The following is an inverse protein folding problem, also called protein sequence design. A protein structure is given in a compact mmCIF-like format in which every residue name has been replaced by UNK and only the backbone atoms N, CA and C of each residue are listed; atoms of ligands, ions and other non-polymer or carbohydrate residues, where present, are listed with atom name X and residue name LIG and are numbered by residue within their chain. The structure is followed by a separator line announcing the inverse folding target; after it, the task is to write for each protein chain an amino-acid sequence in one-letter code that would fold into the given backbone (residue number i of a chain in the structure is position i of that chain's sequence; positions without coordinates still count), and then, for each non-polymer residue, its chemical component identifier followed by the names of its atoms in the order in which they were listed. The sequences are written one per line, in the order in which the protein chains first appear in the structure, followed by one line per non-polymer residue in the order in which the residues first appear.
data_IF_010421836129
#
_entry.id   IF_010421836129
#
_cell.length_a   1.000
_cell.length_b   1.000
_cell.length_c   1.000
_cell.angle_alpha   90.00
_cell.angle_beta   90.00
_cell.angle_gamma   90.00
#
_symmetry.space_group_name_H-M   'P 1'
#
loop_
_entity.id
_entity.type
_entity.pdbx_description
1 polymer ?
#
# COMPACT_ATOMS: atom_id res chain seq x y z
N UNK A 1 22.74 15.61 14.86
CA UNK A 1 21.65 15.55 15.31
C UNK A 1 21.12 16.18 13.92
N UNK A 2 19.98 14.97 13.71
CA UNK A 2 19.15 14.73 12.17
C UNK A 2 18.19 15.47 12.51
N UNK A 3 17.52 17.20 12.15
CA UNK A 3 16.92 17.79 12.38
C UNK A 3 15.95 17.34 11.15
N UNK A 4 14.85 17.10 11.25
CA UNK A 4 14.03 16.42 10.18
C UNK A 4 13.35 17.92 9.49
N UNK A 5 14.10 18.40 8.73
CA UNK A 5 13.40 19.73 7.89
C UNK A 5 12.11 19.19 7.72
N UNK A 6 11.77 18.22 7.19
CA UNK A 6 10.15 18.08 6.76
C UNK A 6 9.02 18.21 7.81
N UNK A 7 9.65 18.75 9.26
CA UNK A 7 8.44 18.51 10.22
C UNK A 7 8.04 20.31 10.25
N UNK A 8 7.82 21.28 9.41
CA UNK A 8 8.06 22.41 8.74
C UNK A 8 6.86 21.96 7.88
N UNK A 9 6.88 21.04 6.75
CA UNK A 9 5.89 20.76 5.56
C UNK A 9 5.26 20.12 5.02
N UNK A 10 4.09 20.26 4.87
CA UNK A 10 2.80 19.31 4.48
C UNK A 10 2.88 18.50 3.69
N UNK A 11 3.80 16.91 3.81
CA UNK A 11 3.85 16.21 3.17
C UNK A 11 2.13 15.85 2.27
N UNK A 12 1.98 15.52 1.40
CA UNK A 12 0.58 15.16 0.79
C UNK A 12 0.88 14.69 -1.02
N UNK A 13 0.00 13.73 -1.18
CA UNK A 13 0.00 13.76 -2.80
C UNK A 13 -1.77 13.95 -2.77
N UNK A 14 -1.69 14.08 -4.54
CA UNK A 14 -3.37 14.51 -4.94
C UNK A 14 -3.55 13.71 -6.12
N UNK A 15 -5.33 12.79 -6.30
CA UNK A 15 -5.69 13.07 -7.69
C UNK A 15 -6.62 14.35 -7.58
N UNK A 16 -6.69 14.88 -8.79
CA UNK A 16 -7.56 15.93 -8.97
C UNK A 16 -8.28 15.58 -10.26
N UNK A 17 -9.81 15.98 -9.94
CA UNK A 17 -10.73 15.55 -10.94
C UNK A 17 -10.25 15.96 -12.12
N UNK A 18 -9.30 17.01 -12.91
CA UNK A 18 -9.03 17.21 -13.80
C UNK A 18 -7.71 16.67 -14.58
N UNK A 19 -7.79 14.76 -14.13
CA UNK A 19 -6.89 13.96 -14.61
C UNK A 19 -5.59 14.51 -14.47
N UNK A 20 -5.43 15.43 -13.02
CA UNK A 20 -3.91 15.34 -12.51
C UNK A 20 -3.46 14.80 -11.33
N UNK A 21 -2.43 14.53 -11.08
CA UNK A 21 -1.31 13.72 -10.13
C UNK A 21 -0.80 15.15 -9.56
N UNK A 22 -0.92 15.78 -8.49
CA UNK A 22 0.32 16.41 -7.44
C UNK A 22 0.98 16.12 -6.74
N UNK A 23 2.05 15.98 -6.69
CA UNK A 23 2.94 15.28 -5.31
C UNK A 23 3.71 16.76 -4.67
N UNK A 24 3.56 16.85 -3.98
CA UNK A 24 3.97 17.80 -2.72
C UNK A 24 5.47 17.67 -2.53
N UNK A 25 6.47 18.89 -2.84
CA UNK A 25 7.68 18.09 -2.71
C UNK A 25 8.22 17.76 -1.78
N UNK A 26 7.65 17.95 0.14
CA UNK A 26 8.44 16.96 0.66
C UNK A 26 8.22 15.14 0.29
N UNK A 27 7.35 14.67 -0.56
CA UNK A 27 7.24 13.43 -1.01
C UNK A 27 8.18 13.08 -1.93
N UNK A 28 8.59 13.75 -2.72
CA UNK A 28 10.11 13.74 -3.59
C UNK A 28 11.16 14.03 -2.96
N UNK A 29 11.59 14.53 -1.36
CA UNK A 29 13.04 13.74 -0.99
C UNK A 29 12.67 12.69 -0.75
N UNK A 30 14.04 12.50 -0.84
CA UNK A 30 15.36 10.91 -0.81
C UNK A 30 15.18 10.17 0.41
N UNK A 31 14.58 11.50 1.62
CA UNK A 31 14.72 11.03 2.85
C UNK A 31 13.92 10.41 4.04
N UNK A 32 12.82 9.71 3.32
CA UNK A 32 12.13 9.06 4.09
C UNK A 32 12.16 7.54 4.20
N UNK A 33 12.81 6.80 3.09
CA UNK A 33 13.54 5.57 2.99
C UNK A 33 14.59 5.65 2.22
N UNK A 34 16.12 5.93 2.29
CA UNK A 34 17.34 5.35 1.59
C UNK A 34 17.47 4.21 2.07
N UNK A 35 17.77 3.02 1.73
CA UNK A 35 18.27 1.63 1.90
C UNK A 35 19.75 1.31 0.95
N UNK A 36 20.77 1.36 1.37
CA UNK A 36 22.05 0.36 0.77
C UNK A 36 21.32 -0.54 -0.46
N UNK A 37 20.20 -1.52 0.52
CA UNK A 37 19.68 -2.50 -0.51
C UNK A 37 19.32 -2.39 -1.45
N UNK A 38 18.26 -1.05 -1.98
CA UNK A 38 17.01 -0.64 -2.42
C UNK A 38 17.39 0.64 -2.26
N UNK A 39 17.92 0.83 -3.93
CA UNK A 39 17.55 2.00 -4.28
C UNK A 39 16.93 3.40 -5.06
N UNK A 40 15.70 2.00 -5.16
CA UNK A 40 14.74 2.83 -5.78
C UNK A 40 13.92 3.44 -4.95
N UNK A 41 13.41 4.94 -5.37
CA UNK A 41 12.49 5.51 -4.42
C UNK A 41 11.00 4.76 -4.17
N UNK A 42 10.98 3.31 -3.48
CA UNK A 42 9.87 2.74 -3.84
C UNK A 42 8.57 3.01 -3.10
N UNK A 43 8.92 4.38 -1.97
CA UNK A 43 7.64 4.90 -1.39
C UNK A 43 7.35 6.20 -1.91
N UNK A 44 7.84 6.54 -3.02
CA UNK A 44 7.45 7.72 -4.07
C UNK A 44 6.57 7.57 -5.15
N UNK A 45 7.49 5.97 -5.14
CA UNK A 45 6.19 5.08 -6.54
C UNK A 45 5.31 4.16 -5.79
N UNK A 46 5.05 3.79 -4.66
CA UNK A 46 3.74 3.93 -4.27
C UNK A 46 2.53 4.54 -4.02
N UNK A 47 3.34 6.07 -3.45
CA UNK A 47 2.45 7.27 -3.81
C UNK A 47 1.80 8.16 -5.08
N UNK A 48 3.02 7.90 -6.13
CA UNK A 48 2.54 8.17 -7.43
C UNK A 48 1.32 7.04 -7.94
N UNK A 49 1.54 5.31 -7.80
CA UNK A 49 0.79 4.38 -7.90
C UNK A 49 -0.49 4.50 -7.40
N UNK A 50 -0.72 4.93 -6.04
CA UNK A 50 -1.73 5.20 -5.57
C UNK A 50 -2.76 6.31 -5.95
N UNK A 51 -2.00 7.41 -6.27
CA UNK A 51 -2.70 8.78 -6.66
C UNK A 51 -2.85 8.35 -8.15
N UNK A 52 -2.50 7.62 -9.34
CA UNK A 52 -3.06 6.98 -10.42
C UNK A 52 -4.04 6.55 -10.54
N UNK A 53 -4.09 5.36 -9.47
CA UNK A 53 -5.48 4.41 -9.34
C UNK A 53 -6.39 5.27 -9.04
N UNK A 54 -6.52 6.90 -8.13
CA UNK A 54 -7.82 7.49 -7.89
C UNK A 54 -8.00 7.74 -9.10
N UNK A 55 -7.51 7.40 -10.04
CA UNK A 55 -8.38 7.73 -11.46
C UNK A 55 -9.01 6.81 -11.83
N UNK A 56 -9.28 5.47 -11.25
CA UNK A 56 -10.12 4.63 -11.41
C UNK A 56 -11.23 4.35 -9.85
N UNK A 57 -10.69 4.68 -8.79
CA UNK A 57 -11.42 4.64 -7.34
C UNK A 57 -11.65 5.64 -6.74
N UNK A 58 -12.38 6.63 -7.49
CA UNK A 58 -12.99 7.98 -6.63
C UNK A 58 -14.67 7.65 -6.70
N UNK A 59 -15.31 8.53 -5.93
CA UNK A 59 -16.66 8.49 -5.67
C UNK A 59 -17.30 9.18 -7.25
N UNK A 60 -16.58 9.49 -7.81
CA UNK A 60 -17.03 9.91 -8.96
C UNK A 60 -16.86 8.74 -10.22
N UNK A 61 -16.11 7.70 -10.09
CA UNK A 61 -15.92 6.57 -10.64
C UNK A 61 -16.14 5.71 -10.36
N UNK A 62 -17.68 5.62 -9.42
CA UNK A 62 -18.11 4.11 -8.64
C UNK A 62 -19.13 3.61 -9.66
N UNK A 63 -19.31 3.78 -10.33
CA UNK A 63 -19.85 3.04 -11.73
C UNK A 63 -18.94 1.90 -12.58
N UNK A 64 -17.38 2.61 -12.69
CA UNK A 64 -16.08 1.96 -12.90
C UNK A 64 -16.43 0.51 -12.05
N UNK A 65 -15.93 0.89 -10.27
CA UNK A 65 -16.18 -0.23 -9.65
C UNK A 65 -17.20 -0.93 -9.51
N UNK A 66 -18.69 -0.10 -10.21
CA UNK A 66 -19.56 -1.79 -10.19
C UNK A 66 -19.23 -2.54 -11.28
N UNK A 67 -18.55 -2.26 -12.48
CA UNK A 67 -18.55 -2.56 -13.49
C UNK A 67 -17.47 -3.87 -13.21
N UNK A 68 -16.75 -3.66 -11.90
CA UNK A 68 -15.85 -5.33 -11.41
C UNK A 68 -16.39 -5.96 -11.04
N UNK A 69 -17.91 -5.47 -10.56
CA UNK A 69 -19.10 -6.64 -9.53
C UNK A 69 -19.01 -7.09 -8.72
N UNK A 70 -18.10 -8.29 -8.91
CA UNK A 70 -17.78 -9.64 -7.96
C UNK A 70 -16.92 -9.42 -7.04
N UNK A 71 -15.65 -8.42 -7.96
CA UNK A 71 -14.18 -8.28 -7.41
C UNK A 71 -14.04 -6.85 -6.33
N UNK A 72 -14.85 -5.96 -6.76
CA UNK A 72 -14.81 -5.20 -6.11
C UNK A 72 -15.95 -5.74 -4.55
N UNK A 73 -16.68 -6.18 -4.36
CA UNK A 73 -17.11 -7.19 -3.30
C UNK A 73 -16.43 -7.66 -2.56
N UNK A 74 -15.75 -8.53 -3.33
CA UNK A 74 -14.56 -9.41 -2.90
C UNK A 74 -13.60 -8.31 -2.45
N UNK A 75 -12.89 -7.44 -2.49
CA UNK A 75 -11.92 -6.41 -1.55
C UNK A 75 -12.70 -5.80 -0.68
N UNK A 76 -13.90 -4.94 -0.85
CA UNK A 76 -14.89 -4.78 0.39
C UNK A 76 -14.48 -5.41 1.44
N UNK A 77 -14.82 -6.81 1.11
CA UNK A 77 -15.20 -8.07 2.20
C UNK A 77 -13.62 -7.75 2.78
N UNK A 78 -12.38 -8.02 1.95
CA UNK A 78 -11.16 -8.20 1.95
C UNK A 78 -10.93 -7.18 3.04
N UNK A 79 -11.07 -6.08 3.31
CA UNK A 79 -10.63 -5.03 4.07
C UNK A 79 -11.65 -5.28 5.13
N UNK A 80 -13.06 -5.49 5.29
CA UNK A 80 -13.67 -5.81 6.48
C UNK A 80 -13.27 -6.47 7.06
N UNK A 81 -12.96 -7.31 6.91
CA UNK A 81 -11.65 -8.98 7.68
C UNK A 81 -10.68 -8.23 7.91
N UNK A 82 -10.13 -7.43 7.38
CA UNK A 82 -8.12 -6.77 7.90
C UNK A 82 -8.76 -6.08 8.76
N UNK A 83 -9.92 -5.37 8.81
CA UNK A 83 -9.93 -4.73 9.54
C UNK A 83 -9.91 -5.39 11.48
N UNK A 84 -11.19 -6.23 11.35
CA UNK A 84 -11.20 -7.66 12.22
C UNK A 84 -10.44 -7.87 12.67
N UNK A 85 -8.93 -8.30 11.78
CA UNK A 85 -7.58 -9.00 12.29
C UNK A 85 -7.21 -7.96 13.02
N UNK A 86 -6.62 -7.14 11.99
CA UNK A 86 -5.41 -6.51 12.46
C UNK A 86 -5.97 -4.82 12.81
N UNK A 87 -6.93 -4.28 12.54
CA UNK A 87 -7.31 -3.07 13.10
C UNK A 87 -6.79 -2.85 14.46
N UNK A 88 -5.73 -2.17 14.21
CA UNK A 88 -5.28 -0.78 15.65
C UNK A 88 -5.46 0.57 15.50
N UNK A 89 -6.75 1.06 15.45
CA UNK A 89 -6.86 2.28 15.20
C UNK A 89 -8.66 2.18 14.28
N UNK A 90 -8.68 3.44 13.83
CA UNK A 90 -10.00 3.65 13.01
C UNK A 90 -9.72 2.51 11.76
N UNK A 91 -10.87 1.39 11.78
CA UNK A 91 -11.26 0.93 10.35
C UNK A 91 -12.55 1.69 9.81
N UNK A 92 -12.71 2.48 8.99
CA UNK A 92 -13.50 3.07 8.25
C UNK A 92 -15.34 2.15 8.36
N UNK A 93 -15.79 2.97 9.03
CA UNK A 93 -17.90 2.52 8.48
C UNK A 93 -17.91 2.51 7.65
N UNK A 94 -18.76 0.90 6.99
CA UNK A 94 -19.20 1.35 5.78
C UNK A 94 -18.88 1.62 4.41
N UNK A 95 -17.81 0.79 3.66
CA UNK A 95 -17.48 1.21 2.43
C UNK A 95 -16.80 2.52 1.96
N UNK A 96 -16.80 3.66 2.39
CA UNK A 96 -16.37 4.67 2.24
C UNK A 96 -14.59 4.43 2.00
N UNK A 97 -13.65 3.60 2.30
CA UNK A 97 -12.23 3.24 2.55
C UNK A 97 -12.02 2.74 1.10
N UNK A 98 -13.17 1.82 0.11
CA UNK A 98 -12.67 1.07 -0.85
C UNK A 98 -11.93 1.99 -2.26
N UNK A 99 -12.08 3.04 -2.08
CA UNK A 99 -11.42 4.07 -2.95
C UNK A 99 -10.19 4.48 -2.58
N UNK A 100 -9.81 4.06 -1.58
CA UNK A 100 -8.69 4.44 -0.67
C UNK A 100 -7.65 2.89 -0.48
N UNK A 101 -8.52 2.07 -0.38
CA UNK A 101 -8.22 0.98 -0.10
C UNK A 101 -7.72 0.30 -1.58
N UNK A 102 -8.17 0.25 -2.46
CA UNK A 102 -8.20 -0.06 -3.91
C UNK A 102 -7.27 0.68 -4.47
N UNK A 103 -7.27 1.59 -4.43
CA UNK A 103 -5.84 2.36 -4.87
C UNK A 103 -4.53 2.02 -4.46
N UNK A 104 -4.30 1.71 -2.92
CA UNK A 104 -3.60 1.54 -2.34
C UNK A 104 -3.23 -0.40 -2.77
N UNK A 105 -4.38 -1.24 -3.31
CA UNK A 105 -3.92 -2.84 -3.52
C UNK A 105 -3.50 -2.45 -5.14
N UNK A 106 -3.79 -1.96 -5.88
CA UNK A 106 -3.72 -2.50 -7.03
C UNK A 106 -2.62 -1.54 -7.31
N UNK A 107 -2.22 -0.23 -6.74
CA UNK A 107 -1.13 0.60 -6.64
C UNK A 107 0.19 -0.04 -6.24
N UNK A 108 0.31 -0.69 -5.52
CA UNK A 108 1.49 -1.55 -4.72
C UNK A 108 1.56 -2.77 -5.54
N UNK A 109 0.47 -3.41 -5.82
CA UNK A 109 0.80 -4.38 -6.96
C UNK A 109 1.21 -4.20 -8.69
N UNK A 110 0.97 -3.15 -8.96
CA UNK A 110 1.79 -2.59 -9.79
C UNK A 110 3.21 -2.48 -9.72
N UNK A 111 3.40 -1.47 -8.76
CA UNK A 111 4.67 -1.38 -7.93
C UNK A 111 5.46 -2.46 -8.27
N UNK A 112 5.22 -3.59 -7.54
CA UNK A 112 5.70 -5.10 -7.49
C UNK A 112 5.92 -5.70 -8.87
N UNK A 113 5.20 -5.74 -9.33
CA UNK A 113 5.37 -6.12 -11.04
C UNK A 113 6.26 -5.71 -11.60
N UNK A 114 6.55 -4.11 -11.61
CA UNK A 114 7.60 -3.65 -12.06
C UNK A 114 8.99 -3.77 -11.27
N UNK A 115 8.88 -3.91 -9.83
CA UNK A 115 10.37 -4.21 -9.46
C UNK A 115 10.67 -5.76 -9.15
N UNK A 116 10.07 -6.68 -9.49
CA UNK A 116 9.89 -7.95 -9.97
C UNK A 116 10.49 -8.29 -11.56
N UNK A 117 9.81 -7.75 -11.91
CA UNK A 117 10.15 -7.37 -13.61
C UNK A 117 12.18 -6.99 -13.55
N UNK A 118 12.33 -5.82 -13.07
CA UNK A 118 13.62 -5.16 -12.98
C UNK A 118 14.88 -5.68 -12.24
N UNK A 119 14.59 -6.46 -10.80
CA UNK A 119 15.09 -7.25 -9.84
C UNK A 119 14.96 -9.29 -10.18
N UNK A 120 13.95 -9.84 -11.50
CA UNK A 120 13.93 -10.86 -11.45
C UNK A 120 15.24 -11.94 -10.81
N UNK A 121 15.87 -11.70 -11.36
CA UNK A 121 17.65 -12.83 -11.45
C UNK A 121 17.97 -12.49 -9.85
N UNK A 122 18.01 -11.83 -9.07
CA UNK A 122 17.86 -10.92 -7.73
C UNK A 122 17.17 -11.54 -6.73
N UNK A 123 15.79 -11.61 -6.95
CA UNK A 123 14.48 -12.05 -6.08
C UNK A 123 14.58 -12.86 -4.48
N UNK A 124 15.80 -13.91 -4.84
CA UNK A 124 16.14 -14.83 -4.25
C UNK A 124 17.10 -14.57 -3.14
N UNK A 125 18.01 -13.54 -3.43
CA UNK A 125 19.13 -13.13 -3.07
C UNK A 125 19.48 -12.91 -1.82
N UNK A 126 19.89 -13.20 -0.64
CA UNK A 126 19.95 -12.94 0.46
C UNK A 126 20.78 -11.46 0.60
N UNK A 127 20.51 -10.81 1.41
CA UNK A 127 20.52 -9.44 1.11
C UNK A 127 20.88 -9.00 3.30
N UNK A 128 22.01 -8.22 3.07
CA UNK A 128 23.15 -7.75 3.96
C UNK A 128 23.29 -9.25 4.99
N UNK A 129 23.37 -8.49 6.49
CA UNK A 129 23.88 -9.95 7.14
C UNK A 129 22.79 -10.57 7.84
N UNK A 130 21.06 -10.67 7.63
CA UNK A 130 20.54 -11.19 8.17
C UNK A 130 19.71 -11.99 7.62
N UNK A 131 20.34 -12.47 6.36
CA UNK A 131 19.58 -13.76 4.96
C UNK A 131 18.36 -13.05 4.58
N UNK A 132 17.72 -11.81 4.75
CA UNK A 132 16.65 -11.69 4.37
C UNK A 132 16.58 -11.32 2.59
N UNK A 133 15.63 -11.75 1.84
CA UNK A 133 16.04 -12.16 0.56
C UNK A 133 15.30 -10.75 -0.40
N UNK A 134 15.78 -10.17 -1.20
CA UNK A 134 15.00 -9.01 -2.13
C UNK A 134 13.87 -9.10 -1.68
N UNK A 135 13.33 -10.22 -2.20
CA UNK A 135 11.51 -10.46 -2.31
C UNK A 135 11.01 -10.13 -0.51
N UNK A 136 11.72 -10.49 0.03
CA UNK A 136 10.80 -9.99 1.63
C UNK A 136 11.21 -8.39 1.82
N UNK A 137 12.20 -8.17 1.30
CA UNK A 137 13.00 -6.98 1.85
C UNK A 137 12.12 -5.52 1.18
N UNK A 138 11.87 -6.27 0.07
CA UNK A 138 10.40 -5.12 -0.84
C UNK A 138 9.07 -4.88 -0.18
N UNK A 139 8.74 -5.38 0.64
CA UNK A 139 7.58 -5.80 1.62
C UNK A 139 8.15 -5.10 2.86
N UNK A 140 9.18 -5.65 3.71
CA UNK A 140 9.71 -4.59 4.61
C UNK A 140 9.48 -2.66 3.94
N UNK A 141 9.97 -2.64 2.91
CA UNK A 141 10.28 -1.12 2.63
C UNK A 141 9.28 -0.42 2.50
N UNK A 142 8.60 -1.54 1.49
CA UNK A 142 7.09 -0.55 1.30
C UNK A 142 6.02 -0.43 2.63
N UNK A 143 6.35 -1.23 3.93
CA UNK A 143 5.28 -1.30 4.66
C UNK A 143 6.07 -0.16 5.65
N UNK A 144 6.99 -0.18 5.91
CA UNK A 144 7.63 0.98 6.89
C UNK A 144 7.28 2.46 7.04
N UNK A 145 7.02 2.77 6.19
CA UNK A 145 6.48 4.21 6.02
C UNK A 145 5.37 4.39 6.86
N UNK A 146 4.59 3.33 6.57
CA UNK A 146 2.79 3.28 7.48
C UNK A 146 3.32 2.95 8.83
N UNK A 147 4.25 2.89 9.29
CA UNK A 147 4.88 2.55 11.10
C UNK A 147 4.33 4.15 11.58
N UNK A 148 3.58 4.72 11.60
CA UNK A 148 3.05 5.81 12.28
C UNK A 148 2.95 5.55 13.72
N UNK A 149 3.55 6.85 14.83
CA UNK A 149 3.04 6.77 16.45
C UNK A 149 1.60 7.20 16.54
N UNK A 150 0.84 6.28 17.35
CA UNK A 150 -0.45 6.23 18.02
C UNK A 150 -1.09 8.04 18.50
N UNK A 151 0.02 8.81 18.28
CA UNK A 151 -0.44 10.27 19.02
C UNK A 151 -0.42 11.03 17.96
N UNK A 152 -0.14 10.90 16.84
CA UNK A 152 -1.06 11.55 15.62
C UNK A 152 -1.96 11.50 15.26
N UNK A 153 -2.79 12.21 15.99
CA UNK A 153 -4.46 12.25 15.72
C UNK A 153 -5.02 11.95 14.63
N UNK A 154 -5.96 11.29 14.25
CA UNK A 154 -6.59 10.65 13.12
C UNK A 154 -7.22 11.54 12.94
N UNK A 155 -7.56 12.47 12.25
CA UNK A 155 -8.50 13.30 11.97
C UNK A 155 -10.16 12.92 11.91
N UNK A 156 -10.64 13.28 12.50
CA UNK A 156 -12.54 12.77 12.30
C UNK A 156 -12.71 12.28 10.89
N UNK A 157 -12.22 13.22 9.58
CA UNK A 157 -12.51 13.05 8.32
C UNK A 157 -11.93 12.42 7.39
N UNK A 158 -10.65 11.49 8.02
CA UNK A 158 -10.15 11.43 7.23
C UNK A 158 -10.92 9.76 6.77
N UNK A 159 -10.67 9.63 5.36
CA UNK A 159 -11.12 8.24 4.39
C UNK A 159 -10.76 7.07 4.80
N UNK A 160 -9.48 7.34 4.53
CA UNK A 160 -8.60 6.01 4.51
C UNK A 160 -8.55 4.97 6.14
N UNK A 161 -8.26 3.87 5.69
CA UNK A 161 -7.98 2.84 6.27
C UNK A 161 -6.89 3.26 7.51
N UNK A 162 -6.97 2.52 8.64
CA UNK A 162 -5.60 2.73 9.53
C UNK A 162 -4.27 2.30 8.69
N UNK A 163 -2.95 2.75 9.10
CA UNK A 163 -1.89 2.58 8.15
C UNK A 163 -2.15 0.46 8.32
N UNK A 164 -1.62 0.12 9.56
CA UNK A 164 -2.06 -1.09 9.95
C UNK A 164 -2.77 -2.00 9.12
N UNK A 165 -4.07 -1.40 9.02
CA UNK A 165 -5.32 -2.31 7.87
C UNK A 165 -5.14 -1.90 6.45
N UNK A 166 -4.22 -0.62 6.03
CA UNK A 166 -3.44 -0.74 4.39
C UNK A 166 -2.92 -1.13 4.37
N UNK A 167 -1.47 -1.89 5.14
CA UNK A 167 -0.62 -2.48 4.99
C UNK A 167 -1.04 -4.22 5.10
N UNK A 168 -1.51 -4.42 5.63
CA UNK A 168 -2.06 -5.86 5.71
C UNK A 168 -3.18 -6.07 4.78
N UNK A 169 -4.22 -5.46 4.53
CA UNK A 169 -4.88 -5.72 3.72
C UNK A 169 -4.36 -5.54 1.93
N UNK A 170 -3.64 -4.71 2.16
CA UNK A 170 -2.77 -4.95 0.54
C UNK A 170 -1.55 -6.17 0.85
N UNK A 171 -0.44 -6.41 1.58
CA UNK A 171 0.39 -7.36 1.48
C UNK A 171 -0.63 -8.71 1.36
N UNK A 172 -1.46 -8.93 2.17
CA UNK A 172 -2.55 -10.31 2.23
C UNK A 172 -3.04 -10.74 1.04
N UNK A 173 -3.34 -9.26 -0.09
CA UNK A 173 -3.76 -9.79 -1.24
C UNK A 173 -2.53 -10.31 -2.60
N UNK A 174 -1.26 -9.96 -1.83
CA UNK A 174 -0.16 -10.76 -2.88
C UNK A 174 0.18 -11.85 -2.71
N UNK A 175 0.33 -12.59 -3.73
CA UNK A 175 0.76 -14.16 -4.03
C UNK A 175 2.15 -13.93 -3.46
N UNK A 176 2.93 -13.31 -4.15
CA UNK A 176 4.61 -12.97 -3.94
C UNK A 176 4.74 -12.78 -2.61
N UNK A 177 3.35 -11.92 -1.88
CA UNK A 177 4.20 -12.25 -0.80
C UNK A 177 3.86 -13.42 0.62
N UNK A 178 2.81 -14.19 0.21
CA UNK A 178 2.81 -15.34 0.56
C UNK A 178 3.44 -16.29 0.22
N UNK A 179 4.53 -16.30 -0.99
CA UNK A 179 5.62 -17.17 -1.02
C UNK A 179 6.97 -16.60 -0.45
N UNK A 180 7.21 -15.35 -0.54
CA UNK A 180 8.06 -14.61 0.41
C UNK A 180 8.54 -15.09 1.50
N UNK A 181 7.56 -15.06 2.06
CA UNK A 181 7.07 -15.12 4.19
C UNK A 181 6.39 -16.84 3.90
N UNK A 182 6.18 -17.49 2.90
CA UNK A 182 5.91 -18.55 3.12
C UNK A 182 4.43 -19.19 3.85
N UNK A 183 3.38 -17.97 3.95
CA UNK A 183 2.69 -18.40 4.91
C UNK A 183 1.58 -19.57 3.71
N UNK A 184 1.29 -19.77 4.99
CA UNK A 184 0.28 -21.18 5.02
C UNK A 184 -1.33 -21.07 5.41
N UNK A 185 -2.39 -22.06 4.82
CA UNK A 185 -3.56 -21.86 4.81
C UNK A 185 -4.34 -20.86 6.04
N UNK A 186 -3.57 -21.45 7.32
CA UNK A 186 -3.52 -21.30 8.54
C UNK A 186 -3.18 -20.05 8.93
N UNK A 187 -2.23 -19.40 8.59
CA UNK A 187 -1.92 -17.88 8.61
C UNK A 187 -3.30 -16.85 8.54
N UNK A 188 -2.81 -16.01 9.57
CA UNK A 188 -3.43 -15.13 9.51
C UNK A 188 -3.71 -13.97 8.15
N UNK A 189 -2.52 -13.84 7.54
CA UNK A 189 -1.82 -13.19 6.30
C UNK A 189 -2.39 -14.04 5.33
N UNK A 190 -2.62 -15.27 5.31
CA UNK A 190 -2.33 -15.76 3.88
C UNK A 190 -4.12 -15.73 3.30
N UNK A 191 -4.30 -15.50 1.93
CA UNK A 191 -5.26 -15.20 1.41
C UNK A 191 -5.58 -15.73 0.12
N UNK A 192 -6.75 -16.69 -0.30
CA UNK A 192 -6.95 -17.00 -1.42
C UNK A 192 -6.95 -15.77 -2.69
N UNK A 193 -5.99 -15.73 -3.29
CA UNK A 193 -5.93 -14.56 -4.09
C UNK A 193 -6.97 -13.89 -4.96
N UNK A 194 -7.10 -14.91 -6.07
CA UNK A 194 -7.85 -15.11 -7.42
C UNK A 194 -8.87 -14.07 -7.64
N UNK A 195 -9.81 -13.86 -6.12
CA UNK A 195 -10.79 -13.49 -6.35
C UNK A 195 -11.27 -11.74 -5.88
N UNK A 196 -10.24 -11.13 -5.54
CA UNK A 196 -10.32 -9.73 -5.44
C UNK A 196 -9.33 -8.84 -5.79
N UNK A 197 -8.57 -8.88 -6.74
CA UNK A 197 -8.17 -8.42 -8.26
C UNK A 197 -9.28 -7.91 -9.04
N UNK A 198 -8.77 -5.72 -9.19
CA UNK A 198 -9.53 -5.91 -10.00
C UNK A 198 -9.07 -5.70 -11.67
N UNK A 199 -8.18 -5.12 -11.28
CA UNK A 199 -7.18 -5.60 -13.03
C UNK A 199 -6.65 -6.68 -12.94
#
# INVERSE_FOLDING_TARGET
YFARICNQFVGNAFYSPTNAITILAPFLFKELVSSDLIHEPLLSHAIIAHELFHSMFTSASSTLIDVYGKRGECLKDHYSKTCSSFGKGRCARHGFTIYEDGADAEGWRLLYDLFEKDHSDQLDQPMGVNGITLHQAYFYFTSISWCQDKRVGHRVEDKHSSGHVRVNGVVSLMPEFSRAFKCKKEDRMYTEEKKCQIF
#
